data_IF_897190278485
#
_entry.id   IF_897190278485
#
_cell.length_a   1.000
_cell.length_b   1.000
_cell.length_c   1.000
_cell.angle_alpha   90.00
_cell.angle_beta   90.00
_cell.angle_gamma   90.00
#
_symmetry.space_group_name_H-M   'P 1'
#
loop_
_entity.id
_entity.type
_entity.pdbx_description
1 polymer ?
#
# COMPACT_ATOMS: atom_id res chain seq x y z
N UNK A 1 -4.18 -14.08 2.58
CA UNK A 1 -3.57 -12.42 3.59
C UNK A 1 -5.42 -12.58 4.02
N UNK A 2 -5.97 -12.44 3.11
CA UNK A 2 -7.77 -12.36 4.48
C UNK A 2 -7.61 -12.56 5.97
N UNK A 3 -7.21 -13.73 6.66
CA UNK A 3 -7.42 -13.69 7.71
C UNK A 3 -6.02 -12.52 8.84
N UNK A 4 -5.39 -12.00 7.85
CA UNK A 4 -4.52 -11.03 8.82
C UNK A 4 -5.62 -9.32 8.10
N UNK A 5 -5.55 -9.00 7.02
CA UNK A 5 -6.65 -7.91 6.56
C UNK A 5 -8.12 -7.75 7.75
N UNK A 6 -8.65 -9.14 7.77
CA UNK A 6 -10.00 -9.24 8.80
C UNK A 6 -9.69 -8.72 10.34
N UNK A 7 -8.58 -8.77 10.89
CA UNK A 7 -7.77 -8.22 12.07
C UNK A 7 -7.20 -6.99 12.51
N UNK A 8 -7.19 -6.65 11.08
CA UNK A 8 -6.87 -5.32 10.77
C UNK A 8 -7.35 -4.46 10.57
N UNK A 9 -8.28 -4.36 9.35
CA UNK A 9 -9.46 -3.65 8.47
C UNK A 9 -10.63 -3.09 9.80
N UNK A 10 -11.01 -4.11 10.67
CA UNK A 10 -11.92 -3.46 11.40
C UNK A 10 -12.31 -2.39 12.54
N UNK A 11 -10.10 -2.07 12.53
CA UNK A 11 -10.07 -0.90 13.37
C UNK A 11 -10.26 0.47 12.81
N UNK A 12 -10.26 0.20 11.29
CA UNK A 12 -9.84 1.65 10.64
C UNK A 12 -10.96 1.97 10.27
N UNK A 13 -11.39 3.45 9.79
CA UNK A 13 -12.50 3.97 9.32
C UNK A 13 -12.71 2.93 7.74
N UNK A 14 -14.19 3.21 7.13
CA UNK A 14 -14.61 2.85 6.06
C UNK A 14 -13.88 2.99 5.05
N UNK A 15 -13.48 4.30 4.46
CA UNK A 15 -12.55 5.37 3.83
C UNK A 15 -11.24 5.78 4.68
N UNK A 16 -10.22 6.11 3.77
CA UNK A 16 -8.90 6.19 5.05
C UNK A 16 -7.64 6.62 4.09
N UNK A 17 -6.56 6.98 4.56
CA UNK A 17 -5.37 6.64 4.15
C UNK A 17 -4.47 6.10 4.88
N UNK A 18 -3.89 5.13 4.29
CA UNK A 18 -2.97 4.25 4.98
C UNK A 18 -1.47 4.23 4.37
N UNK A 19 -0.54 4.23 5.66
CA UNK A 19 0.78 4.08 5.00
C UNK A 19 1.50 2.86 5.06
N UNK A 20 1.59 2.26 4.33
CA UNK A 20 2.70 0.66 4.06
C UNK A 20 3.78 1.59 3.73
N UNK A 21 4.95 0.95 4.98
CA UNK A 21 6.20 1.32 5.30
C UNK A 21 6.99 -0.05 5.13
N UNK A 22 7.59 -0.23 3.37
CA UNK A 22 8.41 -1.30 3.11
C UNK A 22 7.36 -2.23 2.37
N UNK A 23 6.44 -1.97 1.81
CA UNK A 23 5.90 -2.23 0.89
C UNK A 23 6.08 -3.20 -0.17
N UNK A 24 6.95 -3.62 -0.34
CA UNK A 24 7.79 -4.33 -1.24
C UNK A 24 7.04 -4.23 -2.63
N UNK A 25 6.98 -5.40 -3.41
CA UNK A 25 6.62 -5.22 -4.52
C UNK A 25 4.58 -4.14 -4.52
N UNK A 26 3.94 -3.92 -3.37
CA UNK A 26 2.85 -3.56 -3.35
C UNK A 26 1.15 -4.32 -3.27
N UNK A 27 1.35 -5.69 -2.85
CA UNK A 27 0.36 -6.55 -2.47
C UNK A 27 -0.55 -6.05 -1.87
N UNK A 28 -0.19 -5.70 -0.37
CA UNK A 28 -1.08 -5.58 0.63
C UNK A 28 -1.85 -4.09 0.17
N UNK A 29 -0.60 -3.17 -0.24
CA UNK A 29 -1.15 -1.59 -0.44
C UNK A 29 -2.53 -1.81 -1.65
N UNK A 30 -2.34 -2.70 -2.52
CA UNK A 30 -3.36 -3.04 -3.83
C UNK A 30 -4.69 -3.26 -3.49
N UNK A 31 -4.71 -4.53 -2.57
CA UNK A 31 -5.17 -5.14 -1.99
C UNK A 31 -6.30 -4.10 -0.74
N UNK A 32 -5.88 -3.02 -0.16
CA UNK A 32 -6.59 -1.82 0.30
C UNK A 32 -7.27 -0.78 -0.45
N UNK A 33 -5.89 -0.50 -1.53
CA UNK A 33 -7.04 0.17 -2.72
C UNK A 33 -8.49 -0.44 -3.47
N UNK A 34 -7.99 -1.76 -3.29
CA UNK A 34 -9.50 -2.07 -4.16
C UNK A 34 -11.14 -1.80 -3.16
N UNK A 35 -9.97 -2.05 -1.85
CA UNK A 35 -10.99 -2.02 -0.46
C UNK A 35 -11.19 -0.33 -0.53
N UNK A 36 -11.41 0.17 -1.19
CA UNK A 36 -11.55 2.07 -1.46
C UNK A 36 -10.48 3.21 -0.28
N UNK A 37 -9.40 2.04 0.14
CA UNK A 37 -8.50 2.98 0.70
C UNK A 37 -7.60 3.91 -0.25
N UNK A 38 -7.06 5.10 -0.02
CA UNK A 38 -5.96 5.82 -0.17
C UNK A 38 -4.73 5.03 0.31
N UNK A 39 -3.63 4.95 -0.26
CA UNK A 39 -2.48 5.07 0.12
C UNK A 39 -1.39 5.23 -0.61
N UNK A 40 -0.25 5.75 0.90
CA UNK A 40 1.17 5.99 0.62
C UNK A 40 1.88 4.80 0.53
N UNK A 41 2.62 4.56 -0.12
CA UNK A 41 3.51 3.33 -0.22
C UNK A 41 4.99 3.83 -0.08
N UNK A 42 5.78 3.20 1.11
CA UNK A 42 7.12 3.58 0.49
C UNK A 42 7.82 1.84 0.63
N UNK A 43 9.48 2.46 -0.32
CA UNK A 43 9.79 0.83 -0.27
C UNK A 43 11.66 1.47 -0.86
N UNK A 44 12.32 0.61 0.24
CA UNK A 44 13.67 0.82 -0.07
C UNK A 44 14.60 0.22 -1.04
N UNK A 45 14.19 -0.72 -1.22
CA UNK A 45 14.21 -1.23 -2.55
C UNK A 45 14.23 -1.26 -3.83
N UNK A 46 14.81 -0.43 -4.70
CA UNK A 46 14.60 0.08 -6.15
C UNK A 46 13.92 -0.78 -6.85
N UNK A 47 14.61 -1.79 -6.72
CA UNK A 47 13.89 -2.76 -8.09
C UNK A 47 12.03 -3.43 -7.86
N UNK A 48 11.82 -3.24 -6.42
CA UNK A 48 10.77 -3.46 -5.45
C UNK A 48 9.65 -2.27 -5.69
N UNK A 49 10.53 -1.17 -5.30
CA UNK A 49 9.65 0.38 -5.40
C UNK A 49 9.20 -0.03 -6.97
N UNK A 50 9.91 0.11 -8.25
CA UNK A 50 9.74 0.04 -9.12
C UNK A 50 8.46 -0.96 -9.75
N UNK A 51 8.84 -2.21 -9.12
CA UNK A 51 7.28 -2.82 -9.18
C UNK A 51 5.81 -2.46 -8.68
N UNK A 52 6.25 -1.91 -7.56
CA UNK A 52 4.77 -1.12 -6.64
C UNK A 52 4.55 -0.20 -7.08
N UNK A 53 5.33 0.98 -7.75
CA UNK A 53 4.62 2.09 -8.36
C UNK A 53 4.35 1.51 -9.66
N UNK A 54 4.61 0.60 -10.98
CA UNK A 54 4.36 -0.06 -11.57
C UNK A 54 2.73 -0.54 -11.43
N UNK A 55 2.81 -1.36 -10.59
CA UNK A 55 1.47 -1.95 -10.25
C UNK A 55 0.77 -1.16 -8.94
N UNK A 56 0.67 -0.37 -8.37
CA UNK A 56 -0.29 0.39 -7.42
C UNK A 56 -0.71 1.85 -8.27
N UNK A 57 -0.02 2.42 -9.37
CA UNK A 57 -0.41 3.27 -9.94
C UNK A 57 -1.69 3.83 -10.27
N UNK A 58 -1.95 5.08 -10.04
CA UNK A 58 -3.51 5.87 -10.09
C UNK A 58 -3.58 7.15 -8.82
N UNK A 59 -5.23 7.27 -8.97
CA UNK A 59 -5.49 8.60 -8.35
C UNK A 59 -5.70 8.32 -6.53
N UNK A 60 -5.36 7.09 -6.19
CA UNK A 60 -5.40 6.89 -5.27
C UNK A 60 -3.95 6.24 -3.97
N UNK A 61 -2.78 6.47 -5.45
CA UNK A 61 -1.82 6.09 -4.74
C UNK A 61 -0.73 7.19 -4.88
N UNK A 62 -0.29 7.13 -3.83
CA UNK A 62 1.77 8.32 -3.61
C UNK A 62 2.44 7.45 -3.30
N UNK A 63 3.66 7.31 -4.46
CA UNK A 63 4.77 6.58 -4.24
C UNK A 63 5.80 7.70 -3.31
N UNK A 64 6.17 7.02 -2.16
CA UNK A 64 7.54 7.91 -1.44
C UNK A 64 8.73 6.86 -1.65
N UNK A 65 10.00 7.24 -2.69
CA UNK A 65 10.99 6.40 -2.22
C UNK A 65 11.63 6.87 -0.97
N UNK A 66 12.14 5.89 0.03
CA UNK A 66 12.91 6.54 0.88
C UNK A 66 14.42 5.61 0.60
N UNK A 67 15.39 6.50 0.68
CA UNK A 67 16.96 6.14 0.96
C UNK A 67 16.72 6.06 2.89
N UNK A 68 16.90 4.79 3.11
CA UNK A 68 16.82 4.43 4.60
C UNK A 68 18.60 4.90 4.87
#
# INVERSE_FOLDING_TARGET
MAPLYDRFLPYLPATGHILDVGCGSGRDSRAFMQRGYSMTATEPVETLATIAEAWLGGNRYTAKRCKI
#
